data_IF_052032550651
#
_entry.id   IF_052032550651
#
_cell.length_a   1.000
_cell.length_b   1.000
_cell.length_c   1.000
_cell.angle_alpha   90.00
_cell.angle_beta   90.00
_cell.angle_gamma   90.00
#
_symmetry.space_group_name_H-M   'P 1'
#
loop_
_entity.id
_entity.type
_entity.pdbx_description
1 polymer ?
#
# COMPACT_ATOMS: atom_id res chain seq x y z
N UNK A 1 -2.61 3.87 25.13
CA UNK A 1 -2.97 4.64 23.96
C UNK A 1 -4.37 4.59 23.66
N UNK A 2 -5.32 4.09 23.79
CA UNK A 2 -6.55 4.24 24.10
C UNK A 2 -6.85 5.36 25.00
N UNK A 3 -6.46 6.14 25.94
CA UNK A 3 -6.39 7.26 26.93
C UNK A 3 -5.77 8.73 26.25
N UNK A 4 -4.59 8.23 25.21
CA UNK A 4 -3.97 9.46 24.73
C UNK A 4 -4.75 9.38 23.69
N UNK A 5 -5.68 8.96 22.49
CA UNK A 5 -6.61 8.95 21.55
C UNK A 5 -8.02 10.05 22.20
N UNK A 6 -7.80 9.89 23.49
CA UNK A 6 -9.50 9.93 23.87
C UNK A 6 -8.66 11.52 24.42
N UNK A 7 -7.82 11.73 24.72
CA UNK A 7 -7.24 13.03 24.66
C UNK A 7 -6.70 14.44 24.04
N UNK A 8 -6.25 13.41 22.89
CA UNK A 8 -5.52 14.38 22.08
C UNK A 8 -6.12 14.08 20.22
N UNK A 9 -7.10 13.14 20.58
CA UNK A 9 -7.38 12.44 18.68
C UNK A 9 -7.96 13.18 18.43
N UNK A 10 -9.17 14.31 18.59
CA UNK A 10 -9.68 15.73 18.02
C UNK A 10 -8.60 16.10 17.41
N UNK A 11 -7.80 16.52 17.64
CA UNK A 11 -6.60 17.57 16.67
C UNK A 11 -5.56 16.82 15.87
N UNK A 12 -5.83 15.25 16.20
CA UNK A 12 -4.66 14.38 15.15
C UNK A 12 -4.85 14.18 14.15
N UNK A 13 -3.90 14.71 13.40
CA UNK A 13 -3.86 14.81 11.95
C UNK A 13 -3.27 13.38 11.19
N UNK A 14 -1.88 13.23 11.73
CA UNK A 14 -1.54 11.70 11.37
C UNK A 14 -1.29 10.68 12.49
N UNK A 15 -1.25 9.58 12.47
CA UNK A 15 -1.46 9.05 12.93
C UNK A 15 -0.82 7.53 12.17
N UNK A 16 0.70 6.48 13.06
CA UNK A 16 1.23 5.26 12.83
C UNK A 16 0.75 4.17 13.90
N UNK A 17 0.94 3.65 13.24
CA UNK A 17 0.16 1.94 13.79
C UNK A 17 1.60 0.94 13.39
N UNK A 18 2.53 0.72 14.50
CA UNK A 18 3.71 -0.30 14.04
C UNK A 18 3.01 -1.43 14.46
N UNK A 19 3.67 -2.70 13.80
CA UNK A 19 3.65 -4.09 14.07
C UNK A 19 3.14 -4.65 15.40
N UNK A 20 2.21 -5.64 15.18
CA UNK A 20 1.78 -6.13 16.72
C UNK A 20 1.24 -5.28 17.84
N UNK A 21 0.42 -3.89 16.89
CA UNK A 21 -0.72 -2.90 17.56
C UNK A 21 -1.68 -4.29 18.36
N UNK A 22 -1.75 -4.59 19.40
CA UNK A 22 -2.61 -5.20 20.26
C UNK A 22 -3.71 -3.80 20.52
N UNK A 23 -4.76 -3.76 20.04
CA UNK A 23 -5.72 -2.82 20.45
C UNK A 23 -7.48 -2.95 19.33
N UNK A 24 -8.25 -3.02 20.87
CA UNK A 24 -9.79 -2.18 20.76
C UNK A 24 -9.88 -0.84 20.09
N UNK A 25 -8.91 -0.23 20.19
CA UNK A 25 -9.17 1.25 19.75
C UNK A 25 -9.11 1.50 18.40
N UNK A 26 -8.62 0.29 17.21
CA UNK A 26 -8.44 0.84 16.05
C UNK A 26 -9.74 0.51 15.18
N UNK A 27 -10.73 0.16 16.28
CA UNK A 27 -12.25 -0.14 15.98
C UNK A 27 -12.93 1.67 16.23
N UNK A 28 -12.52 1.85 16.89
CA UNK A 28 -13.00 3.48 17.29
C UNK A 28 -12.13 4.56 16.71
N UNK A 29 -11.96 4.18 15.94
CA UNK A 29 -10.30 5.55 15.36
C UNK A 29 -10.72 7.01 14.52
N UNK A 30 -12.23 6.77 14.02
CA UNK A 30 -13.33 7.65 13.78
C UNK A 30 -14.02 8.40 14.40
N UNK A 31 -14.39 7.67 15.47
CA UNK A 31 -14.75 8.59 16.55
C UNK A 31 -13.69 9.32 17.46
N UNK A 32 -12.46 8.70 17.58
CA UNK A 32 -11.56 9.50 18.80
C UNK A 32 -10.85 10.79 17.77
N UNK A 33 -10.36 10.39 16.65
CA UNK A 33 -9.80 10.84 15.55
C UNK A 33 -10.49 11.43 13.80
N UNK A 34 -11.44 12.36 14.02
CA UNK A 34 -12.22 12.61 13.39
C UNK A 34 -11.57 13.71 12.18
N UNK A 35 -10.21 14.08 12.69
CA UNK A 35 -9.56 14.87 11.75
C UNK A 35 -8.15 14.40 11.31
N UNK A 36 -8.36 12.98 11.44
CA UNK A 36 -6.86 12.34 10.89
C UNK A 36 -7.11 11.93 8.93
N UNK A 37 -6.02 12.61 8.38
CA UNK A 37 -5.60 12.81 7.41
C UNK A 37 -5.12 11.42 6.83
N UNK A 38 -3.54 11.31 7.53
CA UNK A 38 -2.61 10.39 7.41
C UNK A 38 -2.93 9.30 8.39
N UNK A 39 -2.66 7.63 7.80
CA UNK A 39 -2.80 6.61 8.37
C UNK A 39 -1.81 5.63 8.08
N UNK A 40 -0.65 5.31 8.62
CA UNK A 40 0.39 4.49 8.70
C UNK A 40 0.19 3.08 9.12
N UNK A 41 0.17 2.41 8.85
CA UNK A 41 -0.23 1.01 9.66
C UNK A 41 0.38 -0.60 8.59
N UNK A 42 0.74 -1.64 9.17
CA UNK A 42 1.40 -2.89 8.52
C UNK A 42 -0.23 -2.98 7.51
N UNK A 43 -0.04 -3.48 6.32
CA UNK A 43 -0.72 -4.46 5.50
C UNK A 43 -1.80 -5.43 6.23
N UNK A 44 -1.46 -6.23 7.34
CA UNK A 44 -2.17 -7.09 8.04
C UNK A 44 -3.00 -6.75 8.89
N UNK A 45 -2.84 -5.18 9.86
CA UNK A 45 -2.74 -4.77 11.38
C UNK A 45 -4.16 -2.80 10.29
N UNK A 46 -4.97 -3.73 9.60
CA UNK A 46 -6.34 -2.64 8.86
C UNK A 46 -7.14 -2.17 10.25
N UNK A 47 -8.00 -0.98 10.40
CA UNK A 47 -8.61 -1.08 11.48
C UNK A 47 -10.08 -1.99 11.15
N UNK A 48 -10.40 -2.38 11.77
CA UNK A 48 -11.81 -3.20 11.85
C UNK A 48 -13.31 -2.29 11.27
N UNK A 49 -12.97 -0.96 11.24
CA UNK A 49 -14.04 0.45 11.09
C UNK A 49 -13.45 0.87 9.64
N UNK A 50 -14.58 1.61 9.17
CA UNK A 50 -14.44 2.64 8.03
C UNK A 50 -14.22 3.72 8.72
N UNK A 51 -12.92 4.46 8.19
CA UNK A 51 -12.53 5.71 8.55
C UNK A 51 -12.45 6.76 7.48
N UNK A 52 -13.43 7.59 7.17
CA UNK A 52 -13.81 8.28 6.20
C UNK A 52 -12.76 9.63 5.83
N UNK A 53 -12.60 10.22 7.79
CA UNK A 53 -11.47 11.29 7.27
C UNK A 53 -10.14 11.19 6.61
N UNK A 54 -9.28 9.96 6.36
CA UNK A 54 -8.34 9.77 5.64
C UNK A 54 -7.91 9.84 4.16
N UNK A 55 -7.10 10.50 3.65
CA UNK A 55 -7.12 10.69 2.69
C UNK A 55 -5.57 9.52 2.00
N UNK A 56 -4.70 9.75 3.17
CA UNK A 56 -3.72 9.25 2.82
C UNK A 56 -3.24 8.39 4.02
N UNK A 57 -2.98 7.08 2.89
CA UNK A 57 -2.40 5.53 3.76
C UNK A 57 -1.31 5.04 3.24
N UNK A 58 -0.51 5.09 4.13
CA UNK A 58 1.04 4.35 4.41
C UNK A 58 1.18 2.94 4.93
N UNK A 59 1.64 2.16 4.15
CA UNK A 59 1.66 0.70 4.15
C UNK A 59 3.27 -0.13 4.46
N UNK A 60 3.02 -0.74 5.33
CA UNK A 60 4.48 -1.27 5.30
C UNK A 60 4.15 -2.62 5.49
N UNK A 61 5.10 -3.58 4.88
CA UNK A 61 4.91 -5.08 5.12
C UNK A 61 4.85 -5.78 3.49
N UNK A 62 4.12 -5.21 2.66
CA UNK A 62 3.76 -5.67 1.07
C UNK A 62 4.65 -6.47 0.68
N UNK A 63 6.23 -6.32 1.26
CA UNK A 63 6.93 -7.39 0.40
C UNK A 63 6.57 -9.01 1.49
N UNK A 64 5.81 -8.88 2.30
CA UNK A 64 5.19 -10.05 2.71
C UNK A 64 3.81 -10.84 2.08
N UNK A 65 3.39 -9.75 1.91
CA UNK A 65 1.92 -10.25 1.48
C UNK A 65 1.52 -11.04 0.37
N UNK A 66 2.51 -11.50 -0.60
CA UNK A 66 3.23 -11.99 -2.10
C UNK A 66 3.75 -12.99 -1.94
N UNK A 67 4.27 -13.49 -0.56
CA UNK A 67 4.72 -14.73 -0.42
C UNK A 67 3.45 -15.62 1.12
N UNK A 68 2.88 -14.78 1.59
CA UNK A 68 1.64 -15.22 2.39
C UNK A 68 0.14 -15.60 1.49
N UNK A 69 0.22 -15.59 0.53
CA UNK A 69 -0.93 -16.26 -0.68
C UNK A 69 -1.80 -15.40 -0.60
N UNK A 70 -1.46 -14.19 -0.15
CA UNK A 70 -2.31 -12.92 -0.16
C UNK A 70 -2.21 -12.27 -1.57
N UNK A 71 -3.80 -12.13 -2.65
CA UNK A 71 -3.62 -11.47 -3.42
C UNK A 71 -4.04 -9.98 -3.11
N UNK A 72 -3.04 -9.26 -4.34
CA UNK A 72 -2.88 -7.79 -4.88
C UNK A 72 -4.17 -7.27 -4.39
N UNK A 73 -4.89 -7.11 -5.00
CA UNK A 73 -6.25 -7.07 -5.01
C UNK A 73 -7.13 -7.34 -3.38
N UNK A 74 -6.63 -7.95 -2.72
CA UNK A 74 -7.78 -8.30 -1.65
C UNK A 74 -7.34 -7.47 -0.51
N UNK A 75 -5.45 -6.80 -0.46
CA UNK A 75 -5.46 -5.75 -0.02
C UNK A 75 -6.35 -4.63 -0.35
N UNK A 76 -6.04 -4.46 -1.55
CA UNK A 76 -6.30 -3.04 -1.81
C UNK A 76 -7.63 -3.02 -1.66
N UNK A 77 -8.10 -3.78 -1.76
CA UNK A 77 -10.09 -3.55 -2.07
C UNK A 77 -10.35 -3.35 -0.03
N UNK A 78 -9.35 -4.45 0.44
CA UNK A 78 -9.87 -3.78 2.07
C UNK A 78 -9.68 -2.59 2.88
N UNK A 79 -8.34 -2.02 1.73
CA UNK A 79 -7.93 -0.62 2.79
C UNK A 79 -8.91 0.08 1.68
N UNK A 80 -9.81 -0.26 0.43
CA UNK A 80 -10.72 0.58 -0.10
C UNK A 80 -11.90 0.71 0.83
N UNK A 81 -12.15 -0.58 1.72
CA UNK A 81 -13.50 -0.84 2.76
C UNK A 81 -12.84 0.20 3.74
N UNK A 82 -11.86 0.21 4.09
CA UNK A 82 -11.93 0.99 5.75
C UNK A 82 -11.28 2.51 5.34
N UNK A 83 -10.75 2.78 4.47
CA UNK A 83 -10.55 3.62 3.69
C UNK A 83 -11.49 4.21 2.98
N UNK A 84 -12.80 4.53 2.74
CA UNK A 84 -13.05 4.85 1.32
C UNK A 84 -13.25 6.21 0.43
N UNK A 85 -12.19 6.92 1.15
CA UNK A 85 -12.43 8.45 0.88
C UNK A 85 -10.79 8.78 0.64
N UNK A 86 -9.79 7.49 0.49
CA UNK A 86 -8.24 7.88 0.35
C UNK A 86 -8.03 8.20 -1.39
N UNK A 87 -6.93 8.81 -1.08
CA UNK A 87 -7.08 9.55 -2.48
C UNK A 87 -5.05 9.26 -2.95
N UNK A 88 -4.27 8.56 -1.54
CA UNK A 88 -2.84 8.36 -1.57
C UNK A 88 -2.61 7.16 -0.79
N UNK A 89 -1.68 6.11 -1.75
CA UNK A 89 -1.68 5.26 -0.80
C UNK A 89 -0.44 4.83 -1.32
N UNK A 90 0.65 4.79 -0.07
CA UNK A 90 2.29 4.81 -0.53
C UNK A 90 3.08 3.60 0.22
N UNK A 91 3.01 3.00 -0.30
CA UNK A 91 4.18 1.67 -0.13
C UNK A 91 5.48 2.39 0.64
N UNK A 92 5.60 1.89 2.12
CA UNK A 92 6.90 2.52 3.23
C UNK A 92 7.83 1.53 3.07
N UNK A 93 8.12 0.65 2.25
CA UNK A 93 8.98 -0.26 2.50
C UNK A 93 9.92 -0.15 1.41
N UNK A 94 11.23 0.35 1.35
CA UNK A 94 12.19 0.31 0.26
C UNK A 94 12.55 -0.81 -0.39
N UNK A 95 12.14 -2.16 0.33
CA UNK A 95 12.29 -3.62 0.44
C UNK A 95 11.62 -3.85 -0.58
N UNK A 96 10.30 -3.25 -0.19
CA UNK A 96 9.44 -3.80 -1.27
C UNK A 96 9.67 -3.17 -2.50
N UNK A 97 10.08 -1.91 -2.97
CA UNK A 97 10.86 -1.49 -4.12
C UNK A 97 11.94 -2.10 -4.72
N UNK A 98 12.75 -3.04 -4.17
CA UNK A 98 13.97 -3.66 -4.60
C UNK A 98 13.22 -4.74 -4.97
N UNK A 99 12.43 -5.34 -4.06
CA UNK A 99 12.15 -7.23 -4.48
C UNK A 99 10.92 -6.92 -6.13
N UNK A 100 9.89 -5.50 -5.55
CA UNK A 100 9.71 -5.15 -7.22
C UNK A 100 10.29 -4.78 -8.40
N UNK A 101 11.57 -4.04 -8.02
CA UNK A 101 12.60 -3.74 -9.64
C UNK A 101 13.51 -5.17 -9.65
N UNK A 102 13.84 -6.05 -8.95
CA UNK A 102 13.99 -7.54 -9.36
C UNK A 102 13.20 -8.28 -9.98
N UNK A 103 11.97 -8.30 -9.44
CA UNK A 103 10.76 -9.04 -10.77
C UNK A 103 10.22 -8.77 -11.73
N UNK A 104 10.86 -7.43 -12.01
CA UNK A 104 11.17 -6.82 -13.50
C UNK A 104 12.17 -7.13 -14.20
N UNK A 105 13.51 -7.50 -13.65
CA UNK A 105 14.86 -7.77 -14.16
C UNK A 105 15.27 -9.19 -14.62
N UNK A 106 14.74 -9.99 -13.30
CA UNK A 106 14.75 -11.72 -13.46
C UNK A 106 13.67 -12.34 -13.65
N UNK A 107 13.21 -12.44 -14.69
CA UNK A 107 12.31 -12.76 -15.76
C UNK A 107 12.10 -14.31 -15.06
N UNK A 108 13.58 -14.84 -15.20
CA UNK A 108 13.51 -16.53 -14.93
C UNK A 108 13.20 -16.84 -13.48
N UNK A 109 12.86 -16.16 -12.60
CA UNK A 109 12.85 -16.43 -10.68
C UNK A 109 11.54 -16.66 -11.02
N UNK A 110 11.38 -17.48 -10.28
CA UNK A 110 9.63 -18.54 -9.72
C UNK A 110 9.09 -17.56 -8.97
N UNK A 111 10.14 -17.07 -8.11
CA UNK A 111 9.37 -15.70 -6.76
C UNK A 111 8.92 -14.58 -7.88
N UNK A 112 10.03 -14.15 -8.44
CA UNK A 112 9.95 -13.33 -9.22
C UNK A 112 8.51 -13.23 -9.84
N UNK A 113 7.73 -14.53 -10.97
CA UNK A 113 6.87 -14.54 -11.66
C UNK A 113 5.27 -13.89 -10.24
N UNK A 114 5.89 -14.42 -9.14
CA UNK A 114 4.95 -14.15 -7.60
C UNK A 114 4.57 -12.89 -7.57
N UNK A 115 5.40 -12.01 -7.87
CA UNK A 115 5.54 -10.70 -7.19
C UNK A 115 5.13 -9.81 -7.93
N UNK A 116 5.49 -9.76 -9.59
CA UNK A 116 4.97 -9.50 -10.83
C UNK A 116 2.99 -9.57 -10.57
N UNK A 117 2.57 -10.64 -10.95
CA UNK A 117 1.03 -11.03 -10.48
C UNK A 117 0.76 -9.74 -9.09
N UNK A 118 1.56 -10.34 -8.05
CA UNK A 118 0.79 -9.93 -6.78
C UNK A 118 0.83 -7.96 -7.33
N UNK A 119 2.02 -7.52 -7.95
CA UNK A 119 2.07 -5.92 -8.25
C UNK A 119 0.85 -5.54 -8.84
N UNK A 120 1.07 -6.15 -9.93
CA UNK A 120 -0.59 -6.38 -11.64
C UNK A 120 -1.30 -6.13 -10.84
N UNK A 121 -2.20 -7.24 -9.92
CA UNK A 121 -3.41 -6.62 -9.00
C UNK A 121 -3.36 -5.90 -8.05
N UNK A 122 -2.27 -5.54 -7.54
CA UNK A 122 -2.27 -3.88 -6.56
C UNK A 122 -2.51 -2.97 -7.52
N UNK A 123 -1.57 -2.90 -9.24
CA UNK A 123 -2.31 -1.62 -9.38
C UNK A 123 -3.10 -1.53 -10.29
N UNK A 124 -3.61 -2.25 -10.83
CA UNK A 124 -5.46 -3.09 -11.81
C UNK A 124 -6.15 -2.84 -10.42
N UNK A 125 -6.32 -3.15 -8.92
CA UNK A 125 -7.50 -2.66 -8.23
C UNK A 125 -7.59 -1.46 -8.04
N UNK A 126 -6.28 -0.36 -7.96
CA UNK A 126 -5.86 0.95 -7.13
C UNK A 126 -6.37 1.61 -8.46
N UNK A 127 -6.37 1.28 -9.63
CA UNK A 127 -6.75 1.86 -11.33
C UNK A 127 -8.21 1.77 -11.47
N UNK A 128 -8.74 0.80 -11.29
CA UNK A 128 -10.04 0.45 -11.07
C UNK A 128 -11.05 1.00 -10.62
N UNK A 129 -10.74 1.30 -9.18
CA UNK A 129 -10.93 2.42 -8.14
C UNK A 129 -10.81 3.97 -8.42
N UNK A 130 -9.86 4.25 -9.45
CA UNK A 130 -9.91 5.43 -9.94
C UNK A 130 -10.74 5.66 -11.00
N UNK A 131 -11.61 4.53 -11.84
CA UNK A 131 -12.27 4.52 -13.16
C UNK A 131 -13.96 4.43 -12.66
N UNK A 132 -14.49 4.26 -11.46
CA UNK A 132 -15.28 3.75 -11.04
C UNK A 132 -16.14 4.94 -10.43
N UNK A 133 -16.97 5.20 -10.93
CA UNK A 133 -18.26 5.88 -10.29
C UNK A 133 -18.91 5.79 -9.10
N UNK A 134 -18.71 6.40 -7.87
CA UNK A 134 -18.83 5.88 -6.90
C UNK A 134 -20.75 6.36 -6.58
N UNK A 135 -21.64 5.26 -6.87
CA UNK A 135 -23.30 5.25 -6.47
C UNK A 135 -23.10 6.25 -5.15
N UNK A 136 -23.91 7.29 -5.32
CA UNK A 136 -24.59 7.65 -4.12
C UNK A 136 -26.32 7.55 -4.42
N UNK A 137 -27.12 7.85 -3.10
CA UNK A 137 -28.51 7.05 -3.51
C UNK A 137 -29.25 8.44 -3.81
N UNK A 138 -28.63 9.72 -4.33
CA UNK A 138 -29.06 11.34 -4.52
C UNK A 138 -28.94 11.50 -5.60
N UNK A 139 -28.28 10.28 -7.12
CA UNK A 139 -27.88 11.04 -8.08
C UNK A 139 -26.83 11.50 -8.90
N UNK A 140 -26.23 12.36 -7.83
CA UNK A 140 -24.96 13.05 -8.22
C UNK A 140 -24.22 12.08 -8.10
N UNK A 141 -23.06 12.15 -9.36
CA UNK A 141 -22.01 11.58 -9.70
C UNK A 141 -20.83 12.42 -8.78
N UNK A 142 -20.08 11.85 -8.10
CA UNK A 142 -19.11 12.40 -7.84
C UNK A 142 -18.23 12.43 -8.89
N UNK A 143 -16.74 13.83 -9.28
CA UNK A 143 -15.99 13.45 -10.38
C UNK A 143 -15.07 12.42 -9.98
N UNK A 144 -14.63 11.51 -11.08
CA UNK A 144 -13.68 10.66 -11.00
C UNK A 144 -12.72 10.59 -10.02
N UNK A 145 -12.43 10.21 -8.76
CA UNK A 145 -11.42 9.99 -7.76
C UNK A 145 -10.38 9.23 -8.30
N UNK A 146 -8.54 10.10 -8.34
CA UNK A 146 -7.71 9.55 -9.25
C UNK A 146 -7.07 9.55 -7.80
N UNK A 147 -6.90 7.73 -7.73
CA UNK A 147 -6.18 7.36 -6.38
C UNK A 147 -4.59 7.19 -6.97
N UNK A 148 -3.37 7.72 -6.28
CA UNK A 148 -1.98 7.87 -6.85
C UNK A 148 -1.93 6.61 -5.55
N UNK A 149 -0.56 5.67 -6.67
CA UNK A 149 -0.15 4.39 -5.96
C UNK A 149 1.63 4.93 -5.66
N UNK A 150 1.96 4.92 -4.98
CA UNK A 150 3.79 5.79 -4.10
C UNK A 150 4.65 5.13 -3.90
N UNK A 151 5.33 4.88 -4.35
CA UNK A 151 6.34 4.38 -3.78
C UNK A 151 7.59 4.25 -2.53
N UNK A 152 8.40 4.09 -1.21
CA UNK A 152 8.71 4.77 -0.42
C UNK A 152 9.37 6.11 -0.88
N UNK A 153 9.71 6.28 -1.18
CA UNK A 153 9.93 7.57 -2.03
C UNK A 153 9.06 9.04 -2.31
N UNK A 154 8.06 8.62 -2.28
CA UNK A 154 6.88 9.26 -2.48
C UNK A 154 6.72 9.53 -4.25
N UNK A 155 7.10 8.42 -4.96
CA UNK A 155 7.31 8.32 -6.52
C UNK A 155 6.30 7.87 -6.85
N UNK A 156 5.62 7.55 -8.34
CA UNK A 156 4.50 7.28 -8.50
C UNK A 156 4.85 5.62 -8.93
N UNK A 157 4.33 4.53 -8.56
CA UNK A 157 4.65 3.12 -8.70
C UNK A 157 4.57 2.98 -10.34
N UNK A 158 5.46 2.68 -10.99
CA UNK A 158 5.61 2.40 -12.05
C UNK A 158 4.54 0.73 -13.01
N UNK A 159 3.91 0.92 -13.78
CA UNK A 159 3.02 -0.14 -13.80
C UNK A 159 3.61 -0.95 -14.19
N UNK A 160 3.22 -2.77 -13.73
CA UNK A 160 4.53 -3.99 -14.17
C UNK A 160 4.47 -4.50 -15.17
N UNK A 161 5.34 -4.32 -15.91
CA UNK A 161 5.39 -4.96 -17.10
C UNK A 161 4.96 -6.54 -17.20
N UNK A 162 3.62 -6.64 -17.92
CA UNK A 162 3.50 -7.90 -18.59
C UNK A 162 3.94 -9.00 -19.12
N UNK A 163 5.11 -8.09 -19.75
CA UNK A 163 5.87 -8.95 -20.90
C UNK A 163 7.47 -8.97 -20.76
N UNK A 164 8.39 -9.70 -21.29
CA UNK A 164 9.73 -9.55 -20.94
C UNK A 164 10.26 -8.42 -21.86
N UNK A 165 11.18 -7.37 -21.29
CA UNK A 165 11.13 -6.37 -22.41
C UNK A 165 12.11 -7.10 -23.75
N UNK A 166 11.76 -6.89 -24.87
CA UNK A 166 12.09 -6.73 -26.17
C UNK A 166 13.90 -6.74 -26.24
N UNK A 167 14.45 -6.74 -25.21
CA UNK A 167 16.12 -6.40 -25.39
C UNK A 167 16.36 -6.37 -24.22
N UNK A 168 17.90 -5.88 -23.84
CA UNK A 168 18.78 -5.62 -22.83
C UNK A 168 17.98 -5.70 -21.23
N UNK A 169 18.25 -6.86 -20.61
CA UNK A 169 17.24 -5.94 -19.12
C UNK A 169 18.09 -5.11 -18.96
N UNK A 170 16.57 -4.48 -18.31
CA UNK A 170 17.12 -2.90 -17.60
C UNK A 170 17.49 -3.68 -16.55
N UNK A 171 19.10 -2.30 -16.79
CA UNK A 171 20.04 -2.51 -14.88
C UNK A 171 19.40 -1.69 -14.03
N UNK A 172 19.17 -1.79 -12.94
CA UNK A 172 18.73 -1.58 -11.79
C UNK A 172 19.49 -0.47 -11.73
N UNK A 173 18.86 0.98 -10.87
CA UNK A 173 19.48 1.92 -11.17
C UNK A 173 21.11 1.50 -9.71
N UNK A 174 22.24 2.58 -9.67
CA UNK A 174 23.03 2.11 -9.10
C UNK A 174 22.65 1.94 -7.41
N UNK A 175 21.55 3.09 -6.95
CA UNK A 175 20.94 2.73 -5.41
C UNK A 175 20.24 1.43 -5.50
N UNK A 176 19.41 1.15 -6.31
CA UNK A 176 19.14 -0.17 -6.16
C UNK A 176 19.72 -1.30 -6.19
N UNK A 177 20.94 -1.41 -7.26
CA UNK A 177 21.64 -2.24 -6.47
C UNK A 177 22.59 -2.77 -5.64
N UNK A 178 22.95 -1.23 -4.95
CA UNK A 178 22.90 -1.20 -3.85
C UNK A 178 22.46 -1.77 -2.50
N UNK A 179 21.11 -1.75 -2.67
CA UNK A 179 20.11 -1.96 -1.90
C UNK A 179 19.44 -3.76 -1.95
N UNK A 180 19.60 -4.42 -3.40
CA UNK A 180 19.60 -5.38 -3.88
C UNK A 180 20.93 -6.48 -3.54
N UNK A 181 22.09 -6.06 -3.78
CA UNK A 181 23.16 -6.56 -2.31
C UNK A 181 22.92 -6.93 -1.29
N UNK A 182 22.34 -6.06 -0.45
CA UNK A 182 22.07 -5.60 0.60
C UNK A 182 20.94 -6.76 1.21
N UNK A 183 19.65 -6.58 0.91
CA UNK A 183 18.63 -7.63 0.90
C UNK A 183 19.30 -9.06 0.72
N UNK A 184 20.16 -9.79 -0.34
CA UNK A 184 20.87 -10.53 -0.89
C UNK A 184 22.03 -11.36 0.18
N UNK A 185 22.44 -10.02 0.78
CA UNK A 185 23.34 -10.43 1.84
C UNK A 185 22.87 -10.80 2.93
N UNK A 186 21.51 -10.40 3.64
CA UNK A 186 20.77 -10.41 4.93
C UNK A 186 19.86 -11.75 4.44
N UNK A 187 19.84 -12.48 3.53
CA UNK A 187 18.86 -13.73 3.54
C UNK A 187 19.77 -15.03 3.63
N UNK A 188 21.06 -15.00 3.98
CA UNK A 188 21.97 -15.48 4.33
C UNK A 188 22.96 -15.26 5.64
N UNK A 189 22.38 -14.73 6.40
CA UNK A 189 22.52 -14.77 8.08
C UNK A 189 21.13 -14.92 8.54
#
# INVERSE_FOLDING_TARGET
>A
MESFLEKHGLALEEFTVLPKACSGYLKRLDQLCPTLHTFRTHYLELPGSTVPSVRTVGIYGLEHAGRDSESGESVISSMFKVFPNVTTIQDLSWRSDVIRRRAYTNWTDPEGAKRREFWTQVNLAVQRRSQSPQPMETGEQFPVREVALLDWRGKPVEAVPTKPPAGQHAMLDPDDQLLDALVSRARHL
#
